data_IF_688549447177
#
_entry.id   IF_688549447177
#
_cell.length_a   1.000
_cell.length_b   1.000
_cell.length_c   1.000
_cell.angle_alpha   90.00
_cell.angle_beta   90.00
_cell.angle_gamma   90.00
#
_symmetry.space_group_name_H-M   'P 1'
#
loop_
_entity.id
_entity.type
_entity.pdbx_description
1 polymer ?
#
# COMPACT_ATOMS: atom_id res chain seq x y z
N UNK A 1 0.58 12.09 2.54
CA UNK A 1 -1.20 10.93 3.07
C UNK A 1 -0.50 9.84 2.44
N UNK A 2 -0.89 8.67 3.68
CA UNK A 2 -0.87 7.03 3.33
C UNK A 2 -2.27 6.61 2.97
N UNK A 3 -2.65 6.27 2.42
CA UNK A 3 -4.02 5.37 2.49
C UNK A 3 -3.96 4.01 1.80
N UNK A 4 -5.07 2.93 2.54
CA UNK A 4 -5.38 1.90 2.18
C UNK A 4 -6.40 1.57 1.00
N UNK A 5 -5.87 1.33 0.26
CA UNK A 5 -7.12 1.07 -0.89
C UNK A 5 -7.34 -0.26 -1.69
N UNK A 6 -8.68 -0.41 -2.20
CA UNK A 6 -8.73 -1.50 -2.89
C UNK A 6 -8.52 -1.90 -4.09
N UNK A 7 -7.95 -2.64 -5.08
CA UNK A 7 -7.33 -2.50 -6.97
C UNK A 7 -8.43 -2.80 -7.25
N UNK A 8 -8.50 -2.61 -8.46
CA UNK A 8 -9.57 -2.48 -9.38
C UNK A 8 -9.44 -3.55 -10.40
N UNK A 9 -8.20 -3.67 -10.60
CA UNK A 9 -7.25 -4.58 -11.15
C UNK A 9 -6.36 -3.61 -12.31
N UNK A 10 -5.95 -2.80 -12.50
CA UNK A 10 -5.97 -2.14 -13.38
C UNK A 10 -4.41 -0.91 -12.57
N UNK A 11 -3.96 -1.45 -11.33
CA UNK A 11 -3.30 -0.76 -10.29
C UNK A 11 -1.91 -1.30 -10.23
N UNK A 12 -0.78 -0.45 -10.78
CA UNK A 12 0.38 -1.34 -10.72
C UNK A 12 1.57 -0.99 -9.17
N UNK A 13 2.22 -1.63 -8.75
CA UNK A 13 2.49 -1.31 -7.85
C UNK A 13 4.43 -0.29 -8.07
N UNK A 14 4.72 0.71 -7.61
CA UNK A 14 5.73 1.23 -8.10
C UNK A 14 7.17 0.94 -7.40
N UNK A 15 7.04 -0.03 -6.58
CA UNK A 15 8.22 -0.64 -6.41
C UNK A 15 8.76 -2.20 -6.94
N UNK A 16 7.96 -2.89 -7.40
CA UNK A 16 8.02 -4.56 -7.65
C UNK A 16 7.41 -3.89 -9.11
N UNK A 17 6.81 -2.96 -9.60
CA UNK A 17 5.73 -3.02 -10.63
C UNK A 17 4.96 -4.62 -11.52
N UNK A 18 4.56 -5.07 -9.84
CA UNK A 18 3.42 -6.27 -10.80
C UNK A 18 2.52 -5.68 -10.82
N UNK A 19 1.43 -6.07 -11.65
CA UNK A 19 0.30 -5.77 -11.76
C UNK A 19 -0.76 -5.88 -9.92
N UNK A 20 -1.39 -5.09 -9.47
CA UNK A 20 -2.16 -5.31 -8.29
C UNK A 20 -3.95 -5.63 -8.59
N UNK A 21 -4.06 -7.10 -8.74
CA UNK A 21 -5.32 -7.83 -8.92
C UNK A 21 -6.49 -7.06 -8.26
N UNK A 22 -7.40 -7.11 -8.50
CA UNK A 22 -8.89 -7.10 -8.34
C UNK A 22 -8.96 -8.32 -7.34
N UNK A 23 -9.66 -8.38 -6.24
CA UNK A 23 -9.90 -6.98 -5.06
C UNK A 23 -8.72 -7.03 -4.43
N UNK A 24 -7.40 -7.00 -4.85
CA UNK A 24 -6.01 -6.96 -3.67
C UNK A 24 -5.70 -5.37 -2.83
N UNK A 25 -5.32 -5.74 -2.02
CA UNK A 25 -5.21 -3.95 -1.48
C UNK A 25 -3.87 -3.43 -1.64
N UNK A 26 -3.70 -2.50 -1.74
CA UNK A 26 -2.80 -1.75 -1.81
C UNK A 26 -2.78 -0.29 -0.69
N UNK A 27 -1.06 0.23 -1.01
CA UNK A 27 -0.84 1.61 -0.23
C UNK A 27 -0.38 2.78 -0.82
N UNK A 28 -1.68 3.64 -1.08
CA UNK A 28 -1.24 4.87 -1.78
C UNK A 28 -0.44 5.78 -0.79
N UNK A 29 0.79 6.19 -1.20
CA UNK A 29 1.29 7.35 -0.24
C UNK A 29 1.87 9.00 -1.40
N UNK A 30 1.33 9.52 -1.13
CA UNK A 30 1.40 10.65 -1.85
C UNK A 30 3.07 11.33 -1.23
N UNK A 31 4.09 11.20 -2.32
CA UNK A 31 5.43 12.17 -1.74
C UNK A 31 5.75 12.96 -2.76
N UNK A 32 6.75 14.13 -1.90
CA UNK A 32 7.59 14.75 -2.76
C UNK A 32 9.09 14.86 -2.71
N UNK A 33 9.95 14.74 -3.03
CA UNK A 33 11.50 14.70 -3.01
C UNK A 33 11.47 13.68 -1.75
N UNK A 34 10.96 12.54 -1.72
CA UNK A 34 11.39 11.30 -0.59
C UNK A 34 10.06 12.12 0.66
N UNK A 35 9.75 13.02 0.72
CA UNK A 35 8.64 13.07 1.79
C UNK A 35 7.37 13.37 1.95
N UNK A 36 6.40 12.69 2.55
CA UNK A 36 5.08 12.75 2.55
C UNK A 36 4.39 14.34 2.69
N UNK A 37 3.85 14.49 1.32
CA UNK A 37 3.15 15.76 1.33
C UNK A 37 1.82 15.63 0.29
N UNK A 38 0.86 16.17 0.45
CA UNK A 38 -0.54 16.50 0.20
C UNK A 38 -0.32 16.40 -1.72
N UNK A 39 0.44 17.76 -1.99
CA UNK A 39 0.92 18.18 -3.13
C UNK A 39 1.59 17.23 -4.46
N UNK A 40 2.55 16.37 -3.51
CA UNK A 40 3.11 15.50 -4.21
C UNK A 40 2.37 14.45 -5.38
N UNK A 41 3.40 13.41 -6.00
CA UNK A 41 2.92 12.30 -6.55
C UNK A 41 2.54 11.45 -5.56
N UNK A 42 1.29 10.33 -6.51
CA UNK A 42 0.69 9.69 -5.78
C UNK A 42 1.85 8.14 -6.24
N UNK A 43 2.23 7.55 -4.64
CA UNK A 43 3.03 6.25 -5.29
C UNK A 43 2.12 4.87 -4.98
N UNK A 44 2.24 3.71 -5.62
CA UNK A 44 1.47 3.12 -4.68
C UNK A 44 2.26 1.87 -4.65
N UNK A 45 1.88 1.07 -3.26
CA UNK A 45 2.67 -0.26 -2.63
C UNK A 45 1.70 -1.57 -3.07
N UNK A 46 2.41 -2.43 -3.41
CA UNK A 46 1.62 -3.98 -3.36
C UNK A 46 1.72 -4.26 -2.15
N UNK A 47 1.11 -4.88 -1.11
CA UNK A 47 1.12 -5.82 0.33
C UNK A 47 2.31 -6.01 0.64
N UNK A 48 2.71 -7.14 -0.43
CA UNK A 48 4.22 -7.54 -0.60
C UNK A 48 5.15 -6.22 -0.17
N UNK A 49 5.61 -5.28 -1.11
CA UNK A 49 6.51 -4.34 -0.95
C UNK A 49 5.98 -3.75 0.48
N UNK A 50 4.80 -3.57 1.12
CA UNK A 50 4.40 -2.89 2.17
C UNK A 50 5.06 -3.43 3.26
N UNK A 51 4.93 -4.70 3.60
CA UNK A 51 5.07 -5.93 4.37
C UNK A 51 7.07 -5.65 4.25
N UNK A 52 8.09 -5.71 3.11
CA UNK A 52 9.11 -5.88 3.26
C UNK A 52 9.47 -3.99 3.74
N UNK A 53 8.96 -2.89 3.49
CA UNK A 53 8.95 -1.55 3.92
C UNK A 53 8.83 -1.33 5.14
N UNK A 54 7.85 -2.07 6.00
CA UNK A 54 7.41 -1.79 7.27
C UNK A 54 6.46 -0.60 7.16
N UNK A 55 5.81 -0.74 6.12
CA UNK A 55 4.25 0.19 5.94
C UNK A 55 2.80 -0.81 6.31
N UNK A 56 3.13 -1.92 6.22
CA UNK A 56 2.01 -2.75 6.93
C UNK A 56 2.47 -3.83 7.25
N UNK A 57 1.85 -3.93 8.25
CA UNK A 57 1.98 -4.99 9.68
C UNK A 57 0.84 -6.29 9.16
N UNK A 58 0.41 -7.67 10.27
CA UNK A 58 -0.70 -8.46 10.09
C UNK A 58 -0.84 -7.99 11.74
N UNK A 59 -2.02 -7.80 12.62
CA UNK A 59 -2.52 -7.66 13.59
C UNK A 59 -3.20 -8.98 13.75
N UNK A 60 -3.40 -9.36 14.82
CA UNK A 60 -4.13 -10.33 15.31
C UNK A 60 -5.18 -10.23 16.19
N UNK A 61 -6.42 -10.38 16.10
CA UNK A 61 -7.61 -9.72 16.34
C UNK A 61 -8.60 -10.91 16.34
N UNK A 62 -9.01 -11.32 17.57
CA UNK A 62 -10.43 -12.24 18.08
C UNK A 62 -9.77 -13.62 16.91
N UNK A 63 -8.76 -14.17 17.54
CA UNK A 63 -8.03 -15.33 16.55
C UNK A 63 -7.78 -14.95 14.74
N UNK A 64 -7.86 -13.96 14.44
CA UNK A 64 -7.95 -13.35 13.05
C UNK A 64 -6.76 -12.50 12.92
N UNK A 65 -6.00 -12.94 11.71
CA UNK A 65 -5.19 -11.65 11.12
C UNK A 65 -5.69 -10.92 10.13
N UNK A 66 -5.26 -9.51 10.67
CA UNK A 66 -5.97 -8.17 9.87
C UNK A 66 -4.73 -7.48 9.15
N UNK A 67 -4.56 -7.63 8.03
CA UNK A 67 -3.55 -6.40 7.24
C UNK A 67 -4.18 -5.23 7.94
N UNK A 68 -3.26 -4.78 8.50
CA UNK A 68 -3.29 -2.97 9.01
C UNK A 68 -1.95 -2.22 8.13
N UNK A 69 -2.20 -1.23 7.22
CA UNK A 69 -1.47 -0.11 6.95
C UNK A 69 -1.36 1.15 7.71
N UNK A 70 0.07 1.44 7.65
CA UNK A 70 0.22 2.52 9.17
C UNK A 70 0.19 3.78 8.22
#
# INVERSE_FOLDING_TARGET
MRRGCVSLGEIKCDECQNTIPYPDRYLAINEKDGVEDDEGETRRYCVECCLKKDYAHYKEEKGERVLTFF
#
